data_IF_263534818873
#
_entry.id   IF_263534818873
#
_cell.length_a   1.000
_cell.length_b   1.000
_cell.length_c   1.000
_cell.angle_alpha   90.00
_cell.angle_beta   90.00
_cell.angle_gamma   90.00
#
_symmetry.space_group_name_H-M   'P 1'
#
loop_
_entity.id
_entity.type
_entity.pdbx_description
1 polymer ?
#
# COMPACT_ATOMS: atom_id res chain seq x y z
N UNK A 1 4.59 -8.07 -0.25
CA UNK A 1 4.64 -6.58 -0.65
C UNK A 1 3.81 -7.41 -2.42
N UNK A 2 4.08 -8.04 -2.95
CA UNK A 2 3.84 -7.99 -4.63
C UNK A 2 2.22 -8.49 -4.30
N UNK A 3 2.03 -9.71 -3.90
CA UNK A 3 0.47 -10.10 -3.79
C UNK A 3 0.07 -9.26 -2.97
N UNK A 4 0.12 -8.55 -2.64
CA UNK A 4 -1.07 -7.41 -1.62
C UNK A 4 -1.41 -6.51 -3.31
N UNK A 5 0.10 -5.50 -4.04
CA UNK A 5 0.28 -5.12 -5.54
C UNK A 5 -0.65 -5.53 -6.37
N UNK A 6 -0.68 -7.02 -6.73
CA UNK A 6 -1.50 -7.79 -7.44
C UNK A 6 -2.90 -8.06 -7.28
N UNK A 7 -3.19 -8.40 -5.82
CA UNK A 7 -4.45 -8.11 -5.74
C UNK A 7 -5.40 -6.57 -5.66
N UNK A 8 -4.26 -5.75 -5.43
CA UNK A 8 -5.11 -4.21 -5.75
C UNK A 8 -5.19 -4.33 -6.58
N UNK A 9 -4.48 -4.28 -8.18
CA UNK A 9 -4.17 -4.15 -9.90
C UNK A 9 -5.45 -4.79 -10.07
N UNK A 10 -5.72 -6.21 -9.39
CA UNK A 10 -6.54 -7.05 -9.74
C UNK A 10 -7.97 -6.75 -9.57
N UNK A 11 -8.11 -6.05 -8.48
CA UNK A 11 -9.85 -5.49 -7.50
C UNK A 11 -9.55 -3.78 -7.83
N UNK A 12 -9.03 -3.18 -8.70
CA UNK A 12 -9.22 -1.81 -8.79
C UNK A 12 -10.86 -1.56 -8.69
N UNK A 13 -11.53 -2.00 -9.64
CA UNK A 13 -12.87 -1.79 -9.61
C UNK A 13 -13.92 -1.97 -8.07
N UNK A 14 -13.31 -2.90 -7.34
CA UNK A 14 -13.36 -3.12 -5.79
C UNK A 14 -12.19 -3.70 -4.92
N UNK A 15 -11.70 -2.19 -4.46
CA UNK A 15 -10.71 -2.15 -3.75
C UNK A 15 -11.50 -2.53 -2.35
N UNK A 16 -12.57 -1.49 -1.74
CA UNK A 16 -12.65 -1.98 -0.95
C UNK A 16 -13.32 -3.47 -0.44
N UNK A 17 -13.49 -4.08 -1.30
CA UNK A 17 -13.00 -6.04 -1.06
C UNK A 17 -11.66 -6.14 -0.18
N UNK A 18 -10.85 -5.37 -0.10
CA UNK A 18 -9.67 -5.65 0.27
C UNK A 18 -9.25 -5.00 1.50
N UNK A 19 -10.20 -4.09 2.39
CA UNK A 19 -10.10 -3.23 3.16
C UNK A 19 -10.25 -3.86 4.32
N UNK A 20 -10.56 -5.34 5.11
CA UNK A 20 -11.06 -5.97 5.74
C UNK A 20 -9.54 -6.70 6.19
N UNK A 21 -9.12 -7.43 4.77
CA UNK A 21 -7.72 -8.18 4.99
C UNK A 21 -6.73 -7.06 5.15
N UNK A 22 -6.92 -6.01 4.13
CA UNK A 22 -5.69 -4.55 4.59
C UNK A 22 -5.39 -4.09 5.64
N UNK A 23 -6.57 -3.96 6.26
CA UNK A 23 -6.66 -3.86 8.05
C UNK A 23 -6.12 -4.49 9.07
N UNK A 24 -5.96 -6.38 8.96
CA UNK A 24 -5.84 -6.89 9.26
C UNK A 24 -4.07 -7.24 9.31
N UNK A 25 -3.74 -6.91 8.13
CA UNK A 25 -2.33 -6.88 7.34
C UNK A 25 -1.84 -6.11 8.08
N UNK A 26 -2.11 -4.84 8.09
CA UNK A 26 -1.22 -3.38 8.79
C UNK A 26 -1.06 -4.17 10.68
N UNK A 27 -2.44 -4.56 11.21
CA UNK A 27 -2.23 -4.89 12.64
C UNK A 27 -1.08 -5.94 12.44
N UNK A 28 -0.75 -7.03 12.14
CA UNK A 28 0.42 -8.02 11.94
C UNK A 28 1.72 -6.92 11.79
N UNK A 29 1.50 -6.09 10.84
CA UNK A 29 3.23 -5.22 10.64
C UNK A 29 3.37 -4.35 11.59
N UNK A 30 2.24 -3.62 12.77
CA UNK A 30 2.06 -2.69 13.89
C UNK A 30 3.00 -4.11 14.76
N UNK A 31 2.21 -5.13 14.80
CA UNK A 31 2.80 -5.74 16.18
C UNK A 31 4.75 -6.49 15.58
N UNK A 32 5.08 -6.45 14.65
CA UNK A 32 5.88 -7.15 14.59
C UNK A 32 7.28 -5.17 14.22
N UNK A 33 6.65 -4.65 15.07
CA UNK A 33 7.25 -3.18 15.37
C UNK A 33 7.64 -2.22 13.87
N UNK A 34 7.17 -2.52 12.99
CA UNK A 34 7.26 -1.85 11.65
C UNK A 34 6.17 -0.44 12.05
N UNK A 35 7.57 0.50 11.47
CA UNK A 35 6.74 2.05 11.74
C UNK A 35 6.16 2.00 10.32
N UNK A 36 4.87 3.20 10.86
CA UNK A 36 3.89 3.70 9.66
C UNK A 36 4.86 4.47 8.61
N UNK A 37 6.05 5.30 8.79
CA UNK A 37 6.98 5.91 8.04
C UNK A 37 7.45 5.20 7.24
N UNK A 38 7.95 4.20 7.54
CA UNK A 38 8.33 2.97 6.59
C UNK A 38 7.55 2.69 5.10
N UNK A 39 5.97 2.92 5.15
CA UNK A 39 5.50 2.40 3.78
C UNK A 39 5.65 3.97 2.67
N UNK A 40 6.26 5.09 3.14
CA UNK A 40 6.73 6.24 2.48
C UNK A 40 8.06 5.63 1.44
N UNK A 41 9.08 5.07 2.25
CA UNK A 41 9.92 4.45 1.28
C UNK A 41 9.51 3.64 0.54
N UNK A 42 8.73 2.42 1.21
CA UNK A 42 8.32 1.55 -0.13
C UNK A 42 7.64 1.85 -0.94
N UNK A 43 6.78 3.30 -0.88
CA UNK A 43 5.97 3.58 -1.93
C UNK A 43 7.38 4.66 -3.28
N UNK A 44 8.11 4.81 -2.29
CA UNK A 44 8.81 5.64 -3.04
C UNK A 44 9.96 4.71 -4.20
N UNK A 45 10.19 3.60 -3.79
CA UNK A 45 10.97 2.16 -3.94
C UNK A 45 9.96 1.52 -4.87
N UNK A 46 8.52 1.59 -5.01
CA UNK A 46 7.76 0.96 -6.06
C UNK A 46 7.81 1.57 -7.20
N UNK A 47 7.59 3.39 -6.72
CA UNK A 47 7.30 3.91 -8.03
C UNK A 47 8.94 4.35 -9.00
N UNK A 48 9.77 4.05 -8.38
CA UNK A 48 11.46 4.52 -8.75
C UNK A 48 11.46 3.10 -9.65
N UNK A 49 11.12 1.49 -8.96
CA UNK A 49 11.16 0.31 -9.91
C UNK A 49 10.34 0.45 -10.98
N UNK A 50 9.24 0.88 -11.17
CA UNK A 50 7.93 1.00 -12.29
C UNK A 50 8.40 1.93 -12.97
N UNK A 51 9.13 3.26 -12.94
CA UNK A 51 9.96 3.85 -13.57
C UNK A 51 10.86 3.41 -14.49
N UNK A 52 12.03 2.39 -13.83
CA UNK A 52 13.22 2.00 -14.62
C UNK A 52 12.65 0.70 -15.17
N UNK A 53 11.52 0.02 -15.05
CA UNK A 53 10.64 -1.40 -15.80
C UNK A 53 10.29 -0.81 -17.01
N UNK A 54 9.42 0.27 -17.49
CA UNK A 54 8.67 0.95 -18.13
C UNK A 54 9.35 1.80 -19.00
N UNK A 55 10.40 2.58 -18.38
CA UNK A 55 10.82 3.89 -19.28
C UNK A 55 10.18 4.82 -19.72
N UNK A 56 9.87 5.16 -20.84
CA UNK A 56 8.88 5.65 -21.77
C UNK A 56 7.59 5.67 -21.47
N UNK A 57 7.36 4.19 -20.89
CA UNK A 57 6.14 4.18 -20.75
C UNK A 57 5.03 4.27 -19.24
N UNK A 58 6.28 4.91 -18.46
CA UNK A 58 6.26 5.57 -17.33
C UNK A 58 5.85 7.13 -17.07
N UNK A 59 4.17 7.20 -18.09
CA UNK A 59 3.96 8.65 -18.10
C UNK A 59 3.51 9.16 -16.69
N UNK A 60 3.30 10.61 -16.71
CA UNK A 60 3.07 11.44 -15.34
C UNK A 60 1.58 10.77 -15.23
N UNK A 61 0.28 10.28 -15.81
CA UNK A 61 -0.55 9.85 -15.74
C UNK A 61 -0.55 8.42 -14.78
N UNK A 62 0.12 7.80 -15.32
CA UNK A 62 0.80 6.13 -14.95
C UNK A 62 1.74 6.30 -13.53
N UNK A 63 2.45 7.43 -13.58
CA UNK A 63 2.93 7.62 -11.99
C UNK A 63 1.89 8.06 -10.75
N UNK A 64 0.72 8.61 -11.22
CA UNK A 64 -0.14 9.18 -10.66
C UNK A 64 -1.23 8.24 -9.77
N UNK A 65 -1.81 7.34 -11.43
CA UNK A 65 -2.16 6.13 -10.61
C UNK A 65 -1.90 5.36 -9.93
N UNK A 66 -0.39 4.79 -10.04
CA UNK A 66 0.40 3.92 -9.56
C UNK A 66 0.40 4.27 -7.68
N UNK A 67 0.35 5.86 -7.22
CA UNK A 67 0.65 6.73 -6.65
C UNK A 67 -0.46 6.52 -5.69
N UNK A 68 -1.61 6.81 -6.52
CA UNK A 68 -2.85 6.60 -6.00
C UNK A 68 -3.14 5.40 -5.35
N UNK A 69 -3.11 4.04 -5.69
CA UNK A 69 -3.31 2.88 -5.61
C UNK A 69 -2.87 2.40 -4.53
N UNK A 70 -1.09 2.96 -4.12
CA UNK A 70 -0.23 2.23 -3.11
C UNK A 70 -1.27 3.26 -1.94
N UNK A 71 -1.35 4.53 -2.10
CA UNK A 71 -1.89 5.64 -1.04
C UNK A 71 -3.31 4.74 -0.65
N UNK A 72 -4.35 4.30 -1.39
CA UNK A 72 -5.07 3.52 -1.11
C UNK A 72 -5.06 2.48 -0.01
N UNK A 73 -3.86 1.40 -0.66
CA UNK A 73 -3.44 0.27 -0.19
C UNK A 73 -2.92 0.90 1.77
N UNK A 74 -2.19 1.83 1.40
CA UNK A 74 -1.64 1.97 2.80
C UNK A 74 -2.28 2.89 3.57
N UNK A 75 -3.57 3.36 3.28
CA UNK A 75 -4.48 4.08 4.02
C UNK A 75 -5.56 3.11 4.65
N UNK A 76 -5.88 1.91 3.97
CA UNK A 76 -6.14 0.40 4.62
C UNK A 76 -5.68 -0.33 5.75
N UNK A 77 -4.60 -0.12 5.30
CA UNK A 77 -3.28 -0.60 6.45
C UNK A 77 -3.65 0.07 7.14
N UNK A 78 -3.15 1.32 7.56
CA UNK A 78 -3.28 2.25 8.53
C UNK A 78 -4.48 2.19 9.46
N UNK A 79 -5.66 2.00 8.94
CA UNK A 79 -6.84 1.38 9.96
C UNK A 79 -6.30 0.66 11.25
N UNK A 80 -5.78 -0.38 10.52
CA UNK A 80 -4.98 -1.45 11.63
C UNK A 80 -4.59 -1.29 12.75
N UNK A 81 -3.64 0.07 12.52
CA UNK A 81 -2.70 0.92 13.82
C UNK A 81 -3.73 1.52 14.84
N UNK A 82 -4.29 2.10 14.35
CA UNK A 82 -4.94 3.26 14.99
C UNK A 82 -6.46 1.98 15.71
N UNK A 83 -6.25 1.11 15.29
CA UNK A 83 -7.20 -0.02 16.24
C UNK A 83 -6.67 -0.59 17.49
N UNK A 84 -5.55 -0.40 18.04
CA UNK A 84 -4.84 -0.50 19.26
C UNK A 84 -5.15 0.78 19.82
N UNK A 85 -5.96 1.08 20.66
CA UNK A 85 -6.30 1.82 22.11
C UNK A 85 -4.77 1.32 22.93
N UNK A 86 -4.01 1.71 23.14
CA UNK A 86 -3.09 1.56 24.62
C UNK A 86 -3.29 0.20 25.21
N UNK A 87 -2.22 -0.55 25.38
CA UNK A 87 -2.57 -1.80 26.49
C UNK A 87 -2.24 -1.15 27.60
N UNK A 88 -3.28 -2.11 28.60
CA UNK A 88 -2.95 -2.32 30.00
C UNK A 88 -1.82 -2.43 30.20
#
# INVERSE_FOLDING_TARGET
>A
VMLVIDAAVSHLENLSCLEEYLCNLGKKHQAVGVKIESFSTVGESLLYMLEKCLGTAFSPEVQEAWSKLYSAVVKAMRRGWDTFPEGD
#
